data_IF_171563952972
#
_entry.id   IF_171563952972
#
_cell.length_a   1.000
_cell.length_b   1.000
_cell.length_c   1.000
_cell.angle_alpha   90.00
_cell.angle_beta   90.00
_cell.angle_gamma   90.00
#
_symmetry.space_group_name_H-M   'P 1'
#
loop_
_entity.id
_entity.type
_entity.pdbx_description
1 polymer ?
#
# COMPACT_ATOMS: atom_id res chain seq x y z
N UNK A 1 -15.08 3.05 16.71
CA UNK A 1 -14.11 2.95 16.62
C UNK A 1 -13.00 3.23 17.43
N UNK A 2 -13.12 3.57 18.47
CA UNK A 2 -12.60 3.58 20.11
C UNK A 2 -12.71 1.84 20.40
N UNK A 3 -13.63 1.14 20.32
CA UNK A 3 -14.11 0.17 20.71
C UNK A 3 -13.43 -0.87 20.07
N UNK A 4 -12.83 -0.44 18.59
CA UNK A 4 -12.11 -1.46 17.50
C UNK A 4 -10.74 -1.55 18.06
N UNK A 5 -10.43 -0.17 17.95
CA UNK A 5 -9.07 0.50 18.31
C UNK A 5 -8.48 -0.90 19.46
N UNK A 6 -9.21 -0.49 20.82
CA UNK A 6 -8.68 -1.07 21.87
C UNK A 6 -9.32 -2.54 21.83
N UNK A 7 -9.97 -3.42 21.32
CA UNK A 7 -9.57 -4.87 20.84
C UNK A 7 -8.49 -5.37 20.24
N UNK A 8 -8.38 -4.32 18.96
CA UNK A 8 -6.71 -5.04 18.50
C UNK A 8 -5.40 -4.72 19.27
N UNK A 9 -5.96 -3.77 20.25
CA UNK A 9 -4.66 -3.68 21.55
C UNK A 9 -4.52 -4.99 22.21
N UNK A 10 -5.63 -5.13 22.68
CA UNK A 10 -5.58 -6.23 23.59
C UNK A 10 -5.30 -7.83 22.72
N UNK A 11 -5.52 -7.99 21.50
CA UNK A 11 -5.54 -9.21 20.91
C UNK A 11 -3.87 -9.14 20.53
N UNK A 12 -3.44 -8.02 20.18
CA UNK A 12 -1.86 -7.61 19.78
C UNK A 12 -1.40 -8.05 20.54
N UNK A 13 -1.63 -7.29 22.48
CA UNK A 13 -0.92 -7.60 23.12
C UNK A 13 -0.63 -9.01 23.84
N UNK A 14 -1.58 -9.35 23.70
CA UNK A 14 -1.94 -11.39 24.06
C UNK A 14 -0.70 -11.90 22.95
N UNK A 15 -1.24 -11.46 21.52
CA UNK A 15 -0.76 -13.08 20.89
C UNK A 15 0.65 -11.95 20.21
N UNK A 16 0.73 -11.10 20.38
CA UNK A 16 1.85 -10.57 19.62
C UNK A 16 2.30 -10.29 17.92
N UNK A 17 0.74 -10.52 17.67
CA UNK A 17 0.90 -10.74 16.18
C UNK A 17 -0.44 -9.61 15.69
N UNK A 18 -0.27 -9.17 14.82
CA UNK A 18 -1.47 -8.49 13.79
C UNK A 18 -1.37 -8.67 12.32
N UNK A 19 -2.15 -8.63 11.76
CA UNK A 19 -2.88 -9.11 10.19
C UNK A 19 -3.23 -7.89 9.29
N UNK A 20 -2.78 -7.57 8.13
CA UNK A 20 -3.30 -6.80 7.69
C UNK A 20 -4.22 -7.14 6.86
N UNK A 21 -5.23 -6.68 6.08
CA UNK A 21 -6.94 -7.18 5.96
C UNK A 21 -6.43 -7.76 4.66
N UNK A 22 -5.55 -7.93 3.89
CA UNK A 22 -5.24 -9.19 3.06
C UNK A 22 -4.52 -10.15 3.47
N UNK A 23 -4.38 -10.85 4.71
CA UNK A 23 -3.74 -11.69 5.25
C UNK A 23 -2.36 -11.61 6.13
N UNK A 24 -1.93 -10.44 5.55
CA UNK A 24 0.01 -10.63 5.80
C UNK A 24 0.21 -10.77 7.26
N UNK A 25 0.38 -11.34 8.10
CA UNK A 25 1.43 -11.90 9.66
C UNK A 25 2.49 -10.92 9.65
N UNK A 26 2.41 -9.90 10.73
CA UNK A 26 3.29 -10.06 11.33
C UNK A 26 3.55 -9.89 12.92
N UNK A 27 4.82 -10.52 13.41
CA UNK A 27 5.11 -10.60 14.65
C UNK A 27 5.70 -8.97 14.92
N UNK A 28 5.15 -8.82 16.64
CA UNK A 28 5.58 -7.40 17.23
C UNK A 28 6.13 -7.90 18.84
N UNK A 29 7.58 -7.48 18.80
CA UNK A 29 8.49 -7.61 19.82
C UNK A 29 8.55 -6.07 20.79
N UNK A 30 9.12 -6.58 22.12
CA UNK A 30 8.59 -5.45 22.80
C UNK A 30 7.95 -5.42 24.05
N UNK A 31 7.62 -3.91 24.92
CA UNK A 31 6.58 -4.30 25.70
C UNK A 31 5.14 -4.32 25.16
N UNK A 32 3.61 -4.44 25.54
CA UNK A 32 2.41 -4.97 25.38
C UNK A 32 1.93 -3.37 24.78
N UNK A 33 2.56 -2.41 25.06
CA UNK A 33 1.98 -0.92 24.73
C UNK A 33 2.51 -0.61 23.56
N UNK A 34 4.12 -0.71 23.28
CA UNK A 34 4.34 -0.83 21.87
C UNK A 34 3.84 -0.95 20.87
N UNK A 35 3.77 -2.88 21.51
CA UNK A 35 3.37 -3.94 20.66
C UNK A 35 1.98 -3.57 20.09
N UNK A 36 1.00 -3.32 21.03
CA UNK A 36 -0.57 -2.65 20.38
C UNK A 36 -0.65 -1.57 19.74
N UNK A 37 -0.02 -0.48 19.69
CA UNK A 37 0.60 0.39 18.78
C UNK A 37 0.97 0.00 17.54
N UNK A 38 1.67 -0.53 17.66
CA UNK A 38 2.49 -1.02 16.11
C UNK A 38 1.72 -2.01 15.64
N UNK A 39 0.90 -2.96 15.78
CA UNK A 39 -0.01 -3.22 15.53
C UNK A 39 -1.32 -2.84 15.04
N UNK A 40 -1.82 -1.93 15.98
CA UNK A 40 -2.64 -1.29 15.15
C UNK A 40 -2.25 -0.58 13.91
N UNK A 41 -1.71 0.53 14.03
CA UNK A 41 -0.87 0.65 12.72
C UNK A 41 -0.61 -0.30 11.28
N UNK A 42 0.15 -1.66 11.82
CA UNK A 42 0.21 -2.60 10.52
C UNK A 42 -1.25 -2.86 10.16
N UNK A 43 -2.23 -3.05 10.84
CA UNK A 43 -3.70 -3.28 10.07
C UNK A 43 -3.85 -2.68 8.63
N UNK A 44 -3.68 -1.09 9.00
CA UNK A 44 -3.91 -0.04 8.20
C UNK A 44 -2.79 0.17 6.92
N UNK A 45 -1.34 0.42 7.71
CA UNK A 45 -0.28 0.86 7.00
C UNK A 45 0.14 -0.16 6.33
N UNK A 46 0.02 -1.36 6.75
CA UNK A 46 0.61 -2.68 6.36
C UNK A 46 -0.55 -2.95 5.11
N UNK A 47 -1.60 -2.87 4.95
CA UNK A 47 -2.58 -3.32 4.06
C UNK A 47 -2.63 -2.43 2.54
N UNK A 48 -2.76 -1.12 2.97
CA UNK A 48 -1.73 -0.34 1.67
C UNK A 48 -0.70 -0.57 1.50
N UNK A 49 0.37 -1.27 2.39
CA UNK A 49 2.02 -1.92 1.75
C UNK A 49 1.73 -2.78 0.78
N UNK A 50 0.74 -3.76 1.29
CA UNK A 50 0.26 -4.93 0.59
C UNK A 50 -0.42 -4.71 -1.12
N UNK A 51 -1.35 -3.69 -0.85
CA UNK A 51 -1.83 -3.15 -2.34
C UNK A 51 -0.83 -2.93 -3.00
N UNK A 52 0.27 -1.89 -2.71
CA UNK A 52 1.00 -1.45 -3.41
C UNK A 52 2.19 -2.05 -3.89
N UNK A 53 2.69 -2.85 -3.29
CA UNK A 53 3.46 -4.05 -3.22
C UNK A 53 2.73 -4.90 -4.72
N UNK A 54 1.49 -5.54 -4.70
CA UNK A 54 0.90 -6.66 -5.26
C UNK A 54 0.67 -5.54 -6.95
N UNK A 55 0.55 -4.29 -6.76
CA UNK A 55 0.45 -3.46 -7.93
C UNK A 55 1.49 -3.44 -8.77
N UNK A 56 2.80 -3.06 -7.88
CA UNK A 56 3.75 -3.22 -8.53
C UNK A 56 4.13 -4.73 -9.47
N UNK A 57 4.49 -5.50 -8.83
CA UNK A 57 4.63 -7.10 -9.17
C UNK A 57 3.53 -7.00 -10.50
N UNK A 58 2.29 -6.73 -10.41
CA UNK A 58 1.67 -6.84 -11.89
C UNK A 58 1.71 -6.04 -12.97
N UNK A 59 2.09 -4.89 -12.40
CA UNK A 59 3.00 -3.40 -13.86
C UNK A 59 4.35 -4.03 -14.00
N UNK A 60 5.32 -4.82 -13.32
CA UNK A 60 6.53 -5.00 -13.71
C UNK A 60 6.24 -6.27 -14.66
N UNK A 61 5.33 -7.11 -14.52
CA UNK A 61 4.93 -8.90 -15.47
C UNK A 61 4.45 -7.83 -16.68
N UNK A 62 3.30 -7.30 -16.51
CA UNK A 62 2.67 -6.61 -18.05
C UNK A 62 3.73 -5.11 -18.51
N UNK A 63 4.44 -5.08 -18.55
CA UNK A 63 5.16 -4.01 -19.02
C UNK A 63 6.88 -4.12 -18.48
N UNK A 64 7.75 -5.00 -18.75
CA UNK A 64 8.52 -5.48 -19.13
C UNK A 64 9.67 -4.15 -19.63
N UNK A 65 9.45 -3.68 -19.98
CA UNK A 65 9.96 -1.84 -20.13
C UNK A 65 10.45 -1.19 -18.88
N UNK A 66 9.03 -1.59 -18.25
CA UNK A 66 8.99 -0.91 -16.70
C UNK A 66 10.50 -0.94 -15.83
N UNK A 67 11.05 0.24 -15.74
CA UNK A 67 11.76 0.54 -14.31
C UNK A 67 11.40 1.42 -13.49
N UNK A 68 11.35 0.55 -12.29
CA UNK A 68 10.97 0.65 -10.71
C UNK A 68 12.49 1.86 -10.37
N UNK A 69 11.91 3.14 -10.41
CA UNK A 69 12.60 4.11 -9.55
C UNK A 69 12.11 3.91 -8.07
N UNK A 70 11.27 4.19 -7.44
CA UNK A 70 10.82 4.72 -6.47
C UNK A 70 9.83 3.92 -5.45
N UNK A 71 10.27 3.59 -4.53
CA UNK A 71 9.34 2.95 -3.55
C UNK A 71 8.81 3.18 -2.15
N UNK A 72 8.41 4.50 -1.92
CA UNK A 72 7.96 5.01 -0.64
C UNK A 72 6.79 4.75 0.02
N UNK A 73 6.57 4.88 1.12
CA UNK A 73 5.29 4.88 2.12
C UNK A 73 4.05 4.57 1.42
N UNK A 74 3.84 5.41 0.58
CA UNK A 74 2.82 5.73 0.26
C UNK A 74 2.84 5.86 -1.46
N UNK A 75 3.80 5.91 -2.19
CA UNK A 75 3.48 6.28 -3.26
C UNK A 75 4.75 5.42 -4.32
N UNK A 76 4.40 5.21 -5.75
CA UNK A 76 4.93 4.82 -6.53
C UNK A 76 5.92 5.56 -7.58
N UNK A 77 6.65 5.68 -7.82
CA UNK A 77 7.33 6.29 -8.77
C UNK A 77 8.14 5.78 -10.03
N UNK A 78 7.56 5.02 -11.30
CA UNK A 78 8.03 4.53 -12.04
C UNK A 78 8.65 4.77 -13.03
N UNK A 79 9.69 4.23 -14.54
CA UNK A 79 9.89 5.14 -15.06
C UNK A 79 9.46 4.37 -16.57
N UNK A 80 9.33 5.04 -17.54
CA UNK A 80 8.76 4.10 -18.72
C UNK A 80 9.39 4.84 -19.81
N UNK A 81 9.71 3.81 -21.34
CA UNK A 81 10.32 4.52 -22.55
C UNK A 81 9.28 5.63 -22.90
N UNK A 82 10.05 6.66 -23.57
CA UNK A 82 8.59 7.67 -24.32
C UNK A 82 7.65 6.62 -25.14
N UNK A 83 8.30 5.76 -25.50
CA UNK A 83 7.47 4.73 -26.72
C UNK A 83 6.44 4.11 -26.00
N UNK A 84 6.36 3.89 -24.61
CA UNK A 84 5.34 3.17 -24.07
C UNK A 84 4.00 4.27 -24.11
N UNK A 85 2.79 4.29 -24.34
CA UNK A 85 1.46 5.21 -24.32
C UNK A 85 1.27 5.06 -22.96
N UNK A 86 1.17 6.60 -22.40
CA UNK A 86 1.10 6.47 -21.26
C UNK A 86 -0.50 6.34 -20.71
N UNK A 87 -1.15 6.62 -21.43
CA UNK A 87 -2.96 5.85 -21.33
C UNK A 87 -2.79 4.38 -21.22
N UNK A 88 -2.08 3.93 -21.80
CA UNK A 88 -2.10 2.50 -21.85
C UNK A 88 -1.30 1.61 -20.53
N UNK A 89 -0.46 2.84 -20.08
CA UNK A 89 0.08 2.47 -18.47
C UNK A 89 -0.90 2.82 -17.32
N UNK A 90 -1.81 4.00 -17.81
CA UNK A 90 -3.01 4.17 -16.78
C UNK A 90 -3.81 3.44 -16.70
N UNK A 91 -4.13 3.34 -17.97
CA UNK A 91 -5.60 2.00 -18.10
C UNK A 91 -5.31 1.23 -17.24
N UNK A 92 -4.44 0.05 -16.90
CA UNK A 92 -3.99 -0.85 -16.53
C UNK A 92 -3.79 -0.71 -14.72
N UNK A 93 -2.91 0.20 -14.79
CA UNK A 93 -2.59 0.71 -13.27
C UNK A 93 -3.51 1.10 -12.13
N UNK A 94 -4.59 2.00 -12.89
CA UNK A 94 -5.43 2.29 -11.96
C UNK A 94 -6.18 1.53 -11.41
N UNK A 95 -6.95 0.58 -11.92
CA UNK A 95 -7.77 -0.56 -11.22
C UNK A 95 -7.12 -1.53 -10.11
N UNK A 96 -5.46 -1.52 -10.61
CA UNK A 96 -4.17 -2.27 -9.44
C UNK A 96 -4.70 -1.79 -7.82
N UNK A 97 -4.21 0.19 -8.48
CA UNK A 97 -3.84 0.65 -7.10
C UNK A 97 -4.90 1.39 -6.56
N UNK A 98 -6.13 1.57 -7.33
CA UNK A 98 -7.60 2.38 -6.99
C UNK A 98 -8.36 1.26 -6.67
N UNK A 99 -8.46 0.29 -5.88
CA UNK A 99 -8.98 -0.91 -5.66
C UNK A 99 -10.06 -0.45 -4.30
N UNK A 100 -10.98 -1.28 -3.89
CA UNK A 100 -12.24 -1.42 -2.87
C UNK A 100 -11.18 -2.89 -1.91
N UNK A 101 -11.24 -2.12 -0.79
CA UNK A 101 -10.33 -3.00 -0.05
C UNK A 101 -11.56 -3.08 1.06
N UNK A 102 -11.56 -4.69 0.90
CA UNK A 102 -12.81 -5.28 2.57
C UNK A 102 -12.01 -5.43 3.66
N UNK A 103 -12.86 -5.35 4.39
CA UNK A 103 -12.59 -5.11 6.19
C UNK A 103 -12.83 -6.15 6.62
N UNK A 104 -12.40 -6.85 7.64
CA UNK A 104 -12.50 -8.32 8.33
C UNK A 104 -14.50 -8.32 8.80
N UNK A 105 -14.99 -7.05 8.94
CA UNK A 105 -16.48 -6.87 9.46
C UNK A 105 -17.20 -6.47 7.73
N UNK A 106 -16.60 -6.86 6.65
CA UNK A 106 -17.35 -6.96 5.58
C UNK A 106 -17.46 -5.25 4.88
N UNK A 107 -17.05 -4.17 5.45
CA UNK A 107 -16.89 -3.45 4.61
C UNK A 107 -16.39 -2.75 3.53
N UNK A 108 -15.72 -2.63 2.38
CA UNK A 108 -15.41 -1.63 1.72
C UNK A 108 -14.93 -0.39 1.60
N UNK A 109 -13.75 -0.62 1.39
CA UNK A 109 -12.76 1.11 1.53
C UNK A 109 -12.63 1.41 0.54
N UNK A 110 -13.01 2.19 -0.28
CA UNK A 110 -12.69 2.91 -1.73
C UNK A 110 -10.76 3.08 -1.31
N UNK A 111 -9.70 2.87 -2.29
CA UNK A 111 -8.17 3.55 -2.03
C UNK A 111 -8.11 4.41 -3.43
N UNK A 112 -8.13 5.55 -3.18
CA UNK A 112 -7.68 6.53 -3.99
C UNK A 112 -6.51 6.76 -4.21
N UNK A 113 -5.97 7.00 -5.45
CA UNK A 113 -4.76 7.76 -5.60
C UNK A 113 -4.71 9.29 -6.34
N UNK A 114 -3.53 9.81 -6.25
CA UNK A 114 -2.89 11.00 -7.45
C UNK A 114 -2.74 10.65 -7.94
N UNK A 115 -2.25 10.65 -9.36
CA UNK A 115 -1.70 10.26 -10.86
C UNK A 115 -0.85 11.34 -11.34
N UNK A 116 0.17 11.31 -11.45
CA UNK A 116 0.76 12.30 -11.73
C UNK A 116 2.20 12.00 -13.09
N UNK A 117 1.96 12.49 -14.03
CA UNK A 117 3.00 12.18 -15.70
C UNK A 117 3.98 13.42 -15.68
N UNK A 118 5.38 13.16 -15.80
CA UNK A 118 6.21 13.97 -16.18
C UNK A 118 6.99 13.81 -17.19
N UNK A 119 7.64 13.82 -18.03
CA UNK A 119 8.77 13.72 -19.14
C UNK A 119 10.17 14.23 -18.74
N UNK A 120 10.09 15.31 -17.81
CA UNK A 120 10.88 15.97 -16.82
C UNK A 120 11.85 15.36 -15.63
N UNK A 121 12.64 16.25 -15.78
CA UNK A 121 13.42 15.77 -14.01
C UNK A 121 12.53 16.07 -13.13
N UNK A 122 12.73 14.80 -11.95
CA UNK A 122 11.83 15.17 -11.00
C UNK A 122 11.48 16.13 -10.08
N UNK A 123 13.46 16.76 -10.41
CA UNK A 123 13.56 17.88 -9.23
C UNK A 123 12.99 18.86 -9.57
N UNK A 124 12.03 19.61 -10.62
CA UNK A 124 11.38 20.37 -11.08
C UNK A 124 10.18 20.63 -10.32
N UNK A 125 9.57 19.46 -10.00
CA UNK A 125 8.73 19.38 -8.99
C UNK A 125 8.03 19.89 -8.22
N UNK A 126 9.09 20.01 -7.22
CA UNK A 126 9.11 20.42 -6.16
C UNK A 126 9.10 22.14 -6.09
N UNK A 127 9.37 22.93 -7.16
CA UNK A 127 9.06 24.35 -7.07
C UNK A 127 8.72 24.90 -7.02
#
# INVERSE_FOLDING_TARGET
LMARKEQVWADVAKSGVSYTWLGRRRRFYGDWASRAKEGWAHRISGTVTDLQNAALIALDQAFPECRMCLNSHDGLTLAFPETTPVERVLEFAKPLVERGVTSPTGHTVPITASWEVTTSDLRKRQA
#
